data_IF_093422485902
#
_entry.id   IF_093422485902
#
_cell.length_a   1.000
_cell.length_b   1.000
_cell.length_c   1.000
_cell.angle_alpha   90.00
_cell.angle_beta   90.00
_cell.angle_gamma   90.00
#
_symmetry.space_group_name_H-M   'P 1'
#
loop_
_entity.id
_entity.type
_entity.pdbx_description
1 polymer ?
#
# COMPACT_ATOMS: atom_id res chain seq x y z
N UNK A 1 -11.12 -2.19 -22.37
CA UNK A 1 -10.36 -3.10 -22.54
C UNK A 1 -10.31 -4.00 -21.46
N UNK A 2 -10.84 -5.30 -21.61
CA UNK A 2 -10.39 -6.28 -20.74
C UNK A 2 -9.46 -6.02 -20.02
N UNK A 3 -9.86 -6.69 -18.20
CA UNK A 3 -8.79 -6.11 -17.40
C UNK A 3 -7.92 -7.62 -17.70
N UNK A 4 -6.74 -7.36 -17.60
CA UNK A 4 -5.52 -8.34 -17.51
C UNK A 4 -5.80 -9.17 -16.61
N UNK A 5 -5.40 -10.28 -16.07
CA UNK A 5 -5.80 -11.36 -14.85
C UNK A 5 -4.24 -11.20 -14.48
N UNK A 6 -3.83 -11.22 -13.10
CA UNK A 6 -2.92 -11.04 -13.12
C UNK A 6 -2.40 -12.79 -12.84
N UNK A 7 -0.71 -12.81 -12.51
CA UNK A 7 -0.55 -14.43 -12.92
C UNK A 7 0.22 -15.02 -12.16
N UNK A 8 -0.11 -16.22 -11.66
CA UNK A 8 0.89 -16.77 -10.78
C UNK A 8 1.88 -17.33 -11.50
N UNK A 9 2.92 -17.25 -11.12
CA UNK A 9 4.01 -17.76 -12.04
C UNK A 9 4.72 -19.21 -11.79
N UNK A 10 4.52 -19.94 -12.32
CA UNK A 10 4.55 -21.69 -12.63
C UNK A 10 6.16 -22.11 -12.79
N UNK A 11 7.50 -22.45 -11.72
CA UNK A 11 8.56 -22.70 -11.95
C UNK A 11 8.69 -24.01 -11.79
N UNK A 12 8.59 -24.76 -12.65
CA UNK A 12 8.63 -26.04 -12.56
C UNK A 12 10.09 -26.24 -14.03
N UNK A 13 10.24 -28.09 -13.38
CA UNK A 13 11.37 -28.33 -14.96
C UNK A 13 10.74 -28.29 -16.06
N UNK A 14 11.38 -28.25 -17.01
CA UNK A 14 11.11 -28.14 -18.49
C UNK A 14 11.88 -28.95 -19.25
N UNK A 15 12.77 -30.18 -18.58
CA UNK A 15 13.65 -30.93 -19.48
C UNK A 15 12.86 -32.38 -20.11
N UNK A 16 11.92 -33.31 -18.84
CA UNK A 16 11.38 -34.16 -19.50
C UNK A 16 10.21 -33.39 -19.43
N UNK A 17 9.21 -35.02 -20.22
CA UNK A 17 7.90 -34.76 -21.23
C UNK A 17 7.29 -34.53 -19.58
N UNK A 18 7.08 -35.66 -18.50
CA UNK A 18 6.21 -35.26 -17.27
C UNK A 18 6.51 -34.00 -16.64
N UNK A 19 7.90 -33.42 -17.21
CA UNK A 19 8.05 -32.06 -16.10
C UNK A 19 6.95 -31.27 -16.50
N UNK A 20 7.53 -31.19 -18.10
CA UNK A 20 6.16 -30.27 -18.91
C UNK A 20 4.58 -30.01 -18.90
N UNK A 21 4.30 -31.53 -18.68
CA UNK A 21 2.55 -31.78 -18.98
C UNK A 21 2.32 -31.48 -17.39
N UNK A 22 2.89 -31.84 -16.39
CA UNK A 22 2.51 -31.31 -14.93
C UNK A 22 2.59 -29.64 -14.46
N UNK A 23 3.44 -28.98 -15.56
CA UNK A 23 3.96 -27.64 -15.40
C UNK A 23 2.40 -26.41 -16.42
N UNK A 24 2.00 -27.63 -17.51
CA UNK A 24 0.59 -27.16 -18.20
C UNK A 24 -0.05 -27.60 -17.28
N UNK A 25 -0.57 -28.42 -16.47
CA UNK A 25 -1.63 -29.02 -15.75
C UNK A 25 -1.88 -28.38 -14.34
N UNK A 26 -0.58 -27.47 -14.27
CA UNK A 26 -0.46 -26.65 -13.13
C UNK A 26 -1.26 -25.21 -13.48
N UNK A 27 -0.93 -24.74 -14.45
CA UNK A 27 -1.19 -23.81 -14.77
C UNK A 27 -2.74 -23.61 -15.35
N UNK A 28 -3.67 -24.40 -16.03
CA UNK A 28 -4.61 -24.76 -16.55
C UNK A 28 -5.49 -25.18 -15.23
N UNK A 29 -4.82 -25.68 -13.99
CA UNK A 29 -5.60 -25.42 -12.60
C UNK A 29 -5.50 -24.03 -11.84
N UNK A 30 -5.01 -23.45 -11.63
CA UNK A 30 -4.66 -22.07 -11.96
C UNK A 30 -5.54 -21.48 -12.26
N UNK A 31 -5.65 -20.89 -13.32
CA UNK A 31 -6.54 -20.12 -14.48
C UNK A 31 -7.98 -20.86 -14.15
N UNK A 32 -8.55 -22.26 -13.56
CA UNK A 32 -9.69 -22.36 -13.34
C UNK A 32 -10.01 -22.31 -12.07
N UNK A 33 -8.96 -22.76 -10.70
CA UNK A 33 -9.29 -22.49 -9.74
C UNK A 33 -9.44 -21.54 -8.84
N UNK A 34 -8.92 -20.29 -9.83
CA UNK A 34 -8.99 -19.02 -8.89
C UNK A 34 -8.92 -17.66 -9.89
N UNK A 35 -8.81 -16.46 -9.85
CA UNK A 35 -8.97 -15.33 -10.23
C UNK A 35 -7.52 -15.20 -10.99
N UNK A 36 -6.32 -15.55 -10.78
CA UNK A 36 -5.52 -15.86 -11.47
C UNK A 36 -5.24 -16.26 -12.94
N UNK A 37 -3.87 -16.18 -13.23
CA UNK A 37 -3.50 -16.90 -14.82
C UNK A 37 -2.44 -17.75 -14.50
N UNK A 38 -2.44 -18.85 -14.70
CA UNK A 38 -1.25 -19.54 -14.59
C UNK A 38 -0.35 -19.20 -15.99
N UNK A 39 0.78 -18.90 -15.39
CA UNK A 39 2.14 -18.83 -16.22
C UNK A 39 2.91 -19.55 -16.59
N UNK A 40 3.08 -20.37 -17.19
CA UNK A 40 4.29 -21.60 -17.40
C UNK A 40 5.31 -20.67 -18.60
N UNK A 41 6.97 -20.78 -18.04
CA UNK A 41 7.51 -20.12 -19.17
C UNK A 41 8.11 -20.93 -20.34
N UNK A 42 7.59 -21.70 -20.63
CA UNK A 42 8.00 -22.91 -21.58
C UNK A 42 7.60 -22.34 -22.79
N UNK A 43 6.42 -21.94 -22.66
CA UNK A 43 5.63 -20.94 -23.86
C UNK A 43 6.41 -19.76 -24.97
N UNK A 44 7.50 -19.58 -24.41
CA UNK A 44 8.43 -18.17 -25.06
C UNK A 44 9.33 -18.72 -25.76
N UNK A 45 9.57 -18.58 -26.85
CA UNK A 45 10.46 -18.51 -28.31
C UNK A 45 11.37 -17.81 -28.76
N UNK A 46 11.52 -16.13 -28.58
CA UNK A 46 12.38 -15.13 -28.72
C UNK A 46 13.29 -15.24 -28.10
N UNK A 47 14.45 -14.44 -28.46
CA UNK A 47 15.94 -14.40 -27.82
C UNK A 47 15.90 -13.35 -26.39
N UNK A 48 15.07 -12.42 -26.15
CA UNK A 48 14.76 -11.77 -24.98
C UNK A 48 14.44 -12.53 -23.45
N UNK A 49 14.67 -13.87 -23.96
CA UNK A 49 13.84 -14.95 -22.74
C UNK A 49 14.42 -14.86 -21.51
N UNK A 50 15.25 -14.28 -20.51
CA UNK A 50 15.54 -14.69 -19.41
C UNK A 50 15.27 -13.01 -18.26
N UNK A 51 15.53 -12.01 -19.00
CA UNK A 51 15.35 -10.66 -18.17
C UNK A 51 13.73 -10.29 -18.19
N UNK A 52 12.81 -11.05 -19.60
CA UNK A 52 11.73 -10.27 -20.07
C UNK A 52 10.73 -11.59 -19.19
N UNK A 53 11.17 -12.89 -20.02
CA UNK A 53 9.94 -14.06 -19.83
C UNK A 53 9.89 -14.59 -18.11
N UNK A 54 11.15 -14.39 -17.63
CA UNK A 54 11.16 -15.11 -16.19
C UNK A 54 11.29 -14.16 -15.07
N UNK A 55 12.68 -13.67 -15.48
CA UNK A 55 12.31 -12.66 -14.18
C UNK A 55 11.36 -11.17 -14.06
N UNK A 56 11.08 -10.58 -15.00
CA UNK A 56 10.03 -9.55 -15.30
C UNK A 56 8.45 -10.38 -14.75
N UNK A 57 8.52 -11.29 -15.18
CA UNK A 57 6.88 -12.23 -14.83
C UNK A 57 7.50 -12.88 -13.45
N UNK A 58 8.33 -13.22 -13.38
CA UNK A 58 8.48 -13.78 -11.47
C UNK A 58 7.93 -12.45 -10.58
N UNK A 59 8.62 -11.04 -10.86
CA UNK A 59 8.63 -9.80 -10.37
C UNK A 59 7.22 -9.36 -10.61
N UNK A 60 6.13 -9.88 -11.60
CA UNK A 60 5.20 -9.15 -11.82
C UNK A 60 3.70 -9.78 -11.29
N UNK A 61 4.22 -11.39 -10.66
CA UNK A 61 3.02 -12.44 -10.52
C UNK A 61 3.11 -11.95 -9.45
N UNK A 62 1.81 -12.42 -8.60
CA UNK A 62 1.15 -12.10 -7.53
C UNK A 62 1.25 -13.66 -6.69
N UNK A 63 1.72 -14.76 -7.26
CA UNK A 63 2.13 -16.00 -7.20
C UNK A 63 3.12 -16.60 -7.01
N UNK A 64 3.57 -17.61 -6.66
CA UNK A 64 4.68 -18.48 -7.13
C UNK A 64 4.64 -19.99 -6.97
N UNK A 65 4.24 -21.33 -7.78
CA UNK A 65 4.42 -22.46 -7.62
C UNK A 65 5.39 -23.14 -7.76
N UNK A 66 6.45 -23.51 -7.19
CA UNK A 66 7.58 -23.94 -7.54
C UNK A 66 7.45 -25.24 -7.11
N UNK A 67 7.93 -26.14 -8.29
CA UNK A 67 8.05 -27.95 -7.94
C UNK A 67 9.67 -27.91 -8.65
N UNK A 68 10.39 -28.87 -7.69
CA UNK A 68 11.74 -29.32 -7.36
C UNK A 68 11.51 -31.19 -7.83
N UNK A 69 11.96 -30.99 -9.35
CA UNK A 69 12.21 -32.53 -9.50
C UNK A 69 13.99 -32.82 -8.95
N UNK A 70 14.30 -34.17 -9.48
CA UNK A 70 15.94 -35.03 -9.15
C UNK A 70 16.47 -34.68 -10.40
N UNK A 71 17.38 -33.82 -10.56
CA UNK A 71 18.22 -33.36 -11.49
C UNK A 71 19.60 -33.97 -11.57
N UNK A 72 20.13 -34.99 -10.92
CA UNK A 72 21.09 -35.40 -10.48
C UNK A 72 22.08 -35.21 -9.38
N UNK A 73 23.08 -36.32 -9.18
CA UNK A 73 23.67 -36.79 -8.32
C UNK A 73 25.20 -35.94 -8.12
N UNK A 74 25.66 -35.13 -7.19
CA UNK A 74 26.64 -35.03 -7.00
C UNK A 74 27.95 -35.94 -6.57
N UNK A 75 28.72 -36.23 -7.79
CA UNK A 75 29.72 -37.25 -7.34
C UNK A 75 30.43 -37.19 -6.52
N UNK A 76 31.06 -38.22 -5.12
CA UNK A 76 31.87 -38.10 -4.26
C UNK A 76 30.80 -37.60 -2.84
N UNK A 77 29.56 -36.78 -2.78
CA UNK A 77 28.65 -36.46 -1.86
C UNK A 77 27.49 -37.29 -1.68
N UNK A 78 27.23 -38.25 -2.67
CA UNK A 78 26.13 -38.81 -2.26
C UNK A 78 24.44 -38.11 -2.46
N UNK A 79 24.77 -36.79 -2.76
CA UNK A 79 22.98 -35.40 -2.74
C UNK A 79 22.94 -35.57 -4.26
N UNK A 80 21.43 -35.74 -4.08
CA UNK A 80 20.53 -35.33 -5.12
C UNK A 80 20.33 -33.47 -5.40
N UNK A 81 20.38 -33.51 -6.08
CA UNK A 81 20.88 -31.80 -6.15
C UNK A 81 18.80 -31.83 -7.17
N UNK A 82 18.29 -30.12 -7.54
CA UNK A 82 17.58 -30.02 -8.06
C UNK A 82 17.48 -28.86 -8.95
N UNK A 83 16.90 -28.47 -9.54
CA UNK A 83 16.94 -27.04 -10.50
C UNK A 83 18.32 -26.12 -9.86
N UNK A 84 19.01 -25.59 -10.33
CA UNK A 84 19.75 -24.78 -9.79
C UNK A 84 19.31 -23.40 -10.32
N UNK A 85 18.55 -23.45 -11.00
CA UNK A 85 17.60 -21.77 -11.29
C UNK A 85 16.30 -21.55 -10.89
N UNK A 86 15.86 -22.78 -10.49
CA UNK A 86 14.54 -22.60 -9.43
C UNK A 86 15.24 -21.78 -8.13
N UNK A 87 16.35 -22.67 -7.48
CA UNK A 87 16.49 -21.77 -6.85
C UNK A 87 17.43 -20.47 -6.61
N UNK A 88 17.48 -19.72 -7.57
CA UNK A 88 17.67 -18.03 -7.86
C UNK A 88 16.22 -17.73 -7.94
N UNK A 89 15.13 -18.71 -8.36
CA UNK A 89 13.78 -18.26 -8.58
C UNK A 89 13.06 -18.27 -7.06
N UNK A 90 13.22 -18.79 -6.03
CA UNK A 90 13.62 -18.87 -4.64
C UNK A 90 14.47 -17.81 -3.98
N UNK A 91 15.21 -17.06 -4.70
CA UNK A 91 16.12 -16.16 -3.59
C UNK A 91 15.94 -15.36 -4.09
N UNK A 92 14.91 -14.75 -5.61
CA UNK A 92 14.21 -13.70 -5.75
C UNK A 92 13.28 -13.57 -5.36
N UNK A 93 12.19 -14.56 -5.19
CA UNK A 93 10.86 -14.48 -4.44
C UNK A 93 10.89 -13.97 -2.66
N UNK A 94 12.32 -14.36 -2.32
CA UNK A 94 12.59 -14.32 -1.10
C UNK A 94 13.32 -12.73 -0.75
N UNK A 95 14.03 -11.66 -2.19
CA UNK A 95 14.32 -10.62 -2.01
C UNK A 95 13.03 -9.65 -2.37
N UNK A 96 11.95 -10.09 -3.19
CA UNK A 96 10.54 -9.29 -3.12
C UNK A 96 9.85 -9.10 -1.66
N UNK A 97 10.01 -10.72 -0.81
CA UNK A 97 8.87 -10.38 0.12
C UNK A 97 9.65 -10.32 1.58
N UNK A 98 11.27 -10.06 1.57
CA UNK A 98 11.65 -9.58 3.09
C UNK A 98 12.45 -8.07 2.39
N UNK A 99 12.64 -7.83 1.41
CA UNK A 99 13.11 -6.37 0.93
C UNK A 99 12.43 -5.52 0.60
N UNK A 100 11.84 -5.84 -0.39
CA UNK A 100 11.03 -5.03 -1.56
C UNK A 100 9.62 -4.79 -0.68
N UNK A 101 8.67 -5.51 0.27
CA UNK A 101 7.78 -5.76 0.64
C UNK A 101 6.92 -6.28 -0.12
N UNK A 102 7.18 -6.70 -0.99
CA UNK A 102 5.84 -7.68 -2.23
C UNK A 102 5.63 -8.97 -1.40
N UNK A 103 5.06 -9.43 -0.83
CA UNK A 103 4.47 -10.74 -0.81
C UNK A 103 3.96 -11.31 -1.67
N UNK A 104 4.08 -12.56 -1.85
CA UNK A 104 3.49 -13.47 -2.89
C UNK A 104 2.92 -14.78 -2.48
N UNK A 105 1.84 -15.22 -2.81
CA UNK A 105 1.31 -16.74 -2.45
C UNK A 105 2.40 -17.38 -2.97
N UNK A 106 3.00 -18.70 -1.78
CA UNK A 106 3.78 -19.48 -2.58
C UNK A 106 3.59 -20.90 -1.87
N UNK A 107 3.70 -21.75 -2.77
CA UNK A 107 3.37 -23.11 -2.82
C UNK A 107 4.50 -23.81 -3.42
N UNK A 108 5.43 -24.37 -2.54
CA UNK A 108 6.72 -24.72 -2.65
C UNK A 108 6.68 -27.01 -2.34
N UNK A 109 6.95 -27.27 -3.55
CA UNK A 109 6.61 -28.72 -3.27
C UNK A 109 8.38 -29.08 -4.18
N UNK A 110 8.72 -30.01 -3.17
CA UNK A 110 9.93 -30.98 -3.10
C UNK A 110 9.97 -32.40 -3.30
N UNK A 111 10.59 -32.87 -4.28
CA UNK A 111 10.18 -34.47 -5.14
C UNK A 111 11.37 -34.78 -3.29
N UNK A 112 10.96 -35.69 -3.20
CA UNK A 112 11.19 -36.83 -2.06
C UNK A 112 12.93 -37.11 -2.17
N UNK A 113 13.97 -36.55 -1.01
CA UNK A 113 15.69 -37.31 -0.97
C UNK A 113 16.30 -35.74 -2.02
N UNK A 114 15.98 -34.92 -2.01
CA UNK A 114 16.54 -33.47 -2.83
C UNK A 114 17.03 -33.14 -1.41
N UNK A 115 18.72 -33.14 -1.75
CA UNK A 115 19.07 -32.14 -0.92
C UNK A 115 18.61 -30.61 -0.18
N UNK A 116 18.71 -29.74 0.58
CA UNK A 116 18.64 -28.33 1.22
C UNK A 116 19.61 -27.95 0.83
N UNK A 117 19.88 -26.92 0.00
CA UNK A 117 21.23 -26.16 -0.38
C UNK A 117 21.00 -24.59 -0.28
N UNK A 118 22.19 -24.30 -0.35
CA UNK A 118 22.37 -22.65 -0.99
C UNK A 118 21.56 -21.48 0.40
N UNK A 119 20.60 -20.97 0.37
CA UNK A 119 19.70 -19.89 0.70
C UNK A 119 18.81 -20.83 1.39
N UNK A 120 18.35 -21.82 0.84
CA UNK A 120 16.90 -21.92 1.66
C UNK A 120 17.72 -23.18 2.80
N UNK A 121 18.73 -23.15 3.48
CA UNK A 121 19.25 -23.46 4.50
C UNK A 121 18.82 -22.81 5.83
N UNK A 122 18.88 -20.86 4.85
CA UNK A 122 18.45 -19.83 5.67
C UNK A 122 17.08 -19.29 5.64
N UNK A 123 16.22 -19.89 5.04
CA UNK A 123 14.75 -19.52 5.34
C UNK A 123 14.29 -21.00 5.23
N UNK A 124 13.33 -20.30 5.98
CA UNK A 124 12.23 -21.32 6.62
C UNK A 124 11.20 -21.87 5.46
N UNK A 125 11.48 -22.59 4.46
CA UNK A 125 10.43 -22.32 3.84
C UNK A 125 9.82 -23.79 3.98
N UNK A 126 8.08 -23.76 4.30
CA UNK A 126 7.06 -24.61 4.59
C UNK A 126 7.19 -25.60 3.01
N UNK A 127 7.91 -26.45 2.43
CA UNK A 127 8.10 -27.39 1.39
C UNK A 127 7.26 -27.98 1.77
N UNK A 128 6.76 -28.44 1.04
CA UNK A 128 5.36 -29.70 0.81
C UNK A 128 6.69 -30.85 -0.03
N UNK A 129 6.91 -32.25 0.77
CA UNK A 129 7.27 -33.15 0.03
C UNK A 129 6.45 -33.96 -0.93
N UNK A 130 6.97 -34.74 -1.90
CA UNK A 130 5.83 -35.53 -3.07
C UNK A 130 6.84 -36.42 -3.37
N UNK A 131 6.47 -37.62 -4.18
CA UNK A 131 7.21 -38.77 -4.43
C UNK A 131 6.79 -38.95 -6.31
N UNK A 132 5.12 -38.60 -6.58
CA UNK A 132 4.76 -38.11 -7.81
C UNK A 132 3.97 -37.14 -8.27
N UNK A 133 3.91 -36.91 -9.62
CA UNK A 133 3.23 -35.92 -10.08
C UNK A 133 1.99 -35.43 -9.22
N UNK A 134 1.04 -36.56 -9.52
CA UNK A 134 -0.58 -36.19 -9.02
C UNK A 134 -0.65 -35.90 -7.68
N UNK A 135 -0.13 -36.52 -6.31
CA UNK A 135 0.46 -35.68 -5.11
C UNK A 135 0.62 -33.97 -5.13
N UNK A 136 1.11 -33.52 -6.39
CA UNK A 136 0.81 -32.15 -6.42
C UNK A 136 -0.15 -31.01 -7.01
N UNK A 137 -0.72 -31.73 -7.41
CA UNK A 137 -1.89 -31.62 -8.27
C UNK A 137 -3.02 -31.82 -7.30
N UNK A 138 -3.13 -32.89 -6.38
CA UNK A 138 -4.31 -32.95 -5.58
C UNK A 138 -3.84 -32.06 -4.10
N UNK A 139 -2.84 -31.26 -3.68
CA UNK A 139 -2.08 -30.72 -2.71
C UNK A 139 -2.60 -29.04 -3.24
N UNK A 140 -2.09 -28.77 -4.71
CA UNK A 140 -2.68 -27.87 -4.83
C UNK A 140 -3.90 -26.95 -5.15
N UNK A 141 -5.27 -28.44 -5.44
CA UNK A 141 -6.42 -28.02 -5.15
C UNK A 141 -6.90 -27.99 -3.87
N UNK A 142 -6.41 -28.28 -3.07
CA UNK A 142 -6.67 -27.72 -1.50
C UNK A 142 -6.03 -26.64 -1.06
N UNK A 143 -4.94 -25.84 -1.99
CA UNK A 143 -4.49 -24.53 -1.43
C UNK A 143 -4.53 -23.21 -2.25
N UNK A 144 -4.85 -23.52 -4.09
CA UNK A 144 -5.55 -22.65 -4.72
C UNK A 144 -6.67 -21.87 -4.45
N UNK A 145 -7.84 -22.48 -3.76
CA UNK A 145 -9.02 -21.64 -3.19
C UNK A 145 -8.36 -20.82 -1.96
N UNK A 146 -7.61 -21.13 -1.91
CA UNK A 146 -7.44 -19.71 -0.26
C UNK A 146 -6.99 -18.52 -0.97
N UNK A 147 -6.36 -18.40 -2.47
CA UNK A 147 -5.65 -17.53 -3.43
C UNK A 147 -6.49 -16.68 -3.85
N UNK A 148 -7.21 -16.09 -3.04
CA UNK A 148 -8.86 -15.06 -3.30
C UNK A 148 -8.23 -13.94 -4.25
N UNK A 149 -6.68 -13.10 -3.19
CA UNK A 149 -6.89 -11.98 -3.91
C UNK A 149 -5.32 -11.50 -3.70
N UNK A 150 -4.55 -10.81 -4.19
CA UNK A 150 -3.00 -10.48 -4.48
C UNK A 150 -3.00 -10.12 -3.15
N UNK A 151 -1.33 -10.22 -2.25
CA UNK A 151 -1.29 -10.02 -0.96
C UNK A 151 -0.26 -8.60 -1.61
N UNK A 152 -0.07 -8.56 -2.30
CA UNK A 152 0.35 -7.22 -3.17
C UNK A 152 -0.22 -6.34 -4.26
N UNK A 153 -0.01 -5.38 -4.15
CA UNK A 153 -0.91 -4.59 -5.19
C UNK A 153 0.22 -2.98 -5.72
N UNK A 154 0.61 -3.86 -7.38
CA UNK A 154 1.66 -3.05 -7.81
C UNK A 154 1.60 -1.64 -7.55
N UNK A 155 3.19 -0.91 -7.84
CA UNK A 155 2.83 0.05 -7.49
C UNK A 155 2.52 1.34 -8.16
N UNK A 156 2.05 0.87 -9.49
CA UNK A 156 1.02 1.79 -10.42
C UNK A 156 -0.32 1.80 -10.43
N UNK A 157 -0.84 1.03 -9.35
CA UNK A 157 -2.08 0.15 -8.99
C UNK A 157 -1.98 1.22 -7.80
N UNK A 158 -1.32 0.54 -7.00
CA UNK A 158 -1.58 1.53 -5.78
C UNK A 158 -1.15 3.38 -6.04
N UNK A 159 -0.61 3.93 -6.91
CA UNK A 159 -0.64 5.31 -7.30
C UNK A 159 -2.11 5.45 -8.05
N UNK A 160 -2.31 4.76 -8.95
CA UNK A 160 -3.72 4.94 -9.17
C UNK A 160 -4.95 5.18 -8.52
N UNK A 161 -4.87 4.03 -7.40
CA UNK A 161 -5.74 4.15 -6.30
C UNK A 161 -5.78 5.90 -5.51
N UNK A 162 -4.62 5.24 -4.96
CA UNK A 162 -4.03 6.96 -4.24
C UNK A 162 -4.63 7.73 -5.16
N UNK A 163 -4.47 8.40 -6.72
CA UNK A 163 -4.67 9.01 -7.10
C UNK A 163 -6.52 9.18 -7.08
N UNK A 164 -6.97 8.02 -7.50
CA UNK A 164 -8.55 8.23 -7.48
C UNK A 164 -9.25 8.36 -5.87
N UNK A 165 -8.58 8.38 -5.01
CA UNK A 165 -9.07 9.07 -2.96
C UNK A 165 -9.37 10.75 -3.33
N UNK A 166 -11.09 10.66 -2.74
CA UNK A 166 -11.45 12.15 -2.83
C UNK A 166 -11.57 12.14 -0.99
N UNK A 167 -11.66 13.55 -0.66
CA UNK A 167 -11.52 13.79 0.35
C UNK A 167 -12.73 15.29 0.41
N UNK A 168 -13.58 15.44 1.39
CA UNK A 168 -14.16 16.94 1.79
C UNK A 168 -13.81 16.98 3.15
N UNK A 169 -13.02 18.58 3.08
CA UNK A 169 -12.63 18.81 4.53
C UNK A 169 -13.51 20.24 4.64
N UNK A 170 -14.29 19.74 6.29
CA UNK A 170 -14.81 21.22 6.83
C UNK A 170 -13.95 21.60 7.61
N UNK A 171 -14.16 22.54 8.32
CA UNK A 171 -14.00 23.20 9.69
C UNK A 171 -14.76 22.71 10.58
N UNK A 172 -14.87 22.57 11.35
CA UNK A 172 -16.10 22.61 12.42
C UNK A 172 -15.59 23.74 13.50
N UNK A 173 -15.36 23.60 14.73
CA UNK A 173 -14.68 24.62 15.64
C UNK A 173 -13.15 25.05 15.57
N UNK A 174 -12.81 26.23 16.49
CA UNK A 174 -11.67 26.52 16.78
C UNK A 174 -11.60 26.91 17.96
N UNK A 175 -10.79 26.67 19.17
CA UNK A 175 -10.62 27.54 19.99
C UNK A 175 -9.02 27.72 20.71
N UNK A 176 -8.51 29.01 20.35
CA UNK A 176 -7.50 29.66 21.03
C UNK A 176 -6.54 28.58 19.81
N UNK A 177 -5.43 27.09 20.48
CA UNK A 177 -4.63 26.76 19.27
C UNK A 177 -5.66 25.07 19.00
N UNK A 178 -6.49 25.10 20.11
CA UNK A 178 -7.26 23.60 19.33
C UNK A 178 -7.87 24.34 18.28
N UNK A 179 -8.03 23.07 16.96
CA UNK A 179 -8.38 23.49 16.12
C UNK A 179 -9.07 22.00 15.27
N UNK A 180 -10.60 21.72 14.97
CA UNK A 180 -11.41 20.73 14.87
C UNK A 180 -11.50 20.24 13.58
N UNK A 181 -10.88 19.21 12.82
CA UNK A 181 -11.29 19.71 11.13
C UNK A 181 -12.40 18.43 11.15
N UNK A 182 -13.64 18.71 10.30
CA UNK A 182 -14.41 16.97 9.64
C UNK A 182 -14.20 16.99 8.51
N UNK A 183 -13.64 15.63 8.41
CA UNK A 183 -12.84 14.80 6.96
C UNK A 183 -13.77 14.37 6.79
N UNK A 184 -14.17 13.57 5.38
CA UNK A 184 -15.00 12.68 5.19
C UNK A 184 -14.32 12.25 3.70
N UNK A 185 -14.07 10.54 3.63
CA UNK A 185 -14.03 10.47 2.74
C UNK A 185 -14.82 9.46 2.16
N UNK A 186 -15.20 9.63 0.38
CA UNK A 186 -15.67 8.91 -0.50
C UNK A 186 -15.28 7.86 -1.16
N UNK A 187 -14.01 7.48 -0.20
CA UNK A 187 -13.59 6.20 -1.33
C UNK A 187 -13.81 5.28 -0.54
N UNK A 188 -13.11 4.38 -1.14
CA UNK A 188 -13.53 2.51 -0.43
C UNK A 188 -12.50 2.17 0.25
N UNK A 189 -11.34 2.91 0.15
CA UNK A 189 -9.70 3.06 1.27
C UNK A 189 -9.55 3.70 2.35
N UNK A 190 -9.58 3.06 3.40
CA UNK A 190 -9.11 4.09 4.61
C UNK A 190 -7.82 5.18 4.09
N UNK A 191 -7.89 6.49 4.89
CA UNK A 191 -6.92 7.29 4.64
C UNK A 191 -6.24 7.39 6.29
N UNK A 192 -5.08 7.14 6.12
CA UNK A 192 -4.41 8.14 7.91
C UNK A 192 -3.81 9.41 7.30
N UNK A 193 -4.45 10.50 8.14
CA UNK A 193 -3.54 12.10 8.17
C UNK A 193 -2.33 12.12 8.40
N UNK A 194 -1.39 12.09 7.82
CA UNK A 194 -0.07 12.30 8.76
C UNK A 194 0.36 13.51 9.02
N UNK A 195 -0.41 15.08 8.56
CA UNK A 195 -0.04 16.19 9.14
C UNK A 195 -1.04 16.96 8.63
N UNK A 196 -1.47 17.88 9.47
CA UNK A 196 -2.25 19.33 8.89
C UNK A 196 -2.28 20.76 9.03
N UNK A 197 -2.19 20.99 8.16
CA UNK A 197 -1.72 22.73 8.06
C UNK A 197 -2.55 23.47 7.81
N UNK A 198 -2.85 24.97 8.26
CA UNK A 198 -4.02 25.78 8.42
C UNK A 198 -3.10 27.21 6.96
N UNK A 199 -3.44 27.71 6.40
CA UNK A 199 -3.20 28.49 5.81
C UNK A 199 -4.34 29.84 5.47
N UNK A 200 -4.05 31.33 5.05
CA UNK A 200 -4.59 32.04 4.74
C UNK A 200 -3.80 32.78 4.00
N UNK A 201 -4.25 32.55 2.16
CA UNK A 201 -4.17 32.96 1.13
C UNK A 201 -2.63 31.47 0.78
N UNK A 202 -1.28 32.66 0.58
CA UNK A 202 -0.13 32.44 0.93
C UNK A 202 0.49 32.18 2.66
N UNK A 203 -0.09 32.49 3.13
CA UNK A 203 0.42 32.93 4.83
C UNK A 203 0.13 31.64 5.97
N UNK A 204 0.98 31.12 6.34
CA UNK A 204 0.58 29.93 7.28
C UNK A 204 0.24 30.71 8.16
N UNK A 205 -1.07 29.71 9.15
CA UNK A 205 -1.85 30.19 9.89
C UNK A 205 -1.29 29.26 11.02
N UNK A 206 -1.13 28.15 11.18
CA UNK A 206 -0.75 27.27 12.17
C UNK A 206 0.82 26.75 11.42
N UNK A 207 1.22 26.21 12.74
CA UNK A 207 2.75 25.04 12.38
C UNK A 207 2.12 23.73 12.09
N UNK A 208 2.78 23.19 11.23
CA UNK A 208 2.54 21.78 10.78
C UNK A 208 1.84 20.94 12.13
N UNK A 209 0.80 20.02 12.29
CA UNK A 209 0.31 19.45 13.14
C UNK A 209 0.40 17.96 12.65
N UNK A 210 1.73 17.59 13.80
CA UNK A 210 1.15 15.64 13.70
C UNK A 210 0.51 15.10 14.84
N UNK A 211 0.07 13.67 14.78
CA UNK A 211 -0.88 13.26 15.60
C UNK A 211 0.07 12.94 16.63
N UNK A 212 -0.54 12.91 17.42
CA UNK A 212 0.33 12.11 18.89
C UNK A 212 1.22 10.71 18.68
N UNK A 213 2.15 10.72 19.50
CA UNK A 213 3.07 9.80 19.55
C UNK A 213 2.09 8.08 20.15
N UNK A 214 1.54 7.19 19.39
CA UNK A 214 0.63 6.26 19.95
C UNK A 214 -0.85 6.04 18.99
N UNK A 215 -0.82 7.84 18.28
CA UNK A 215 -2.27 8.14 17.92
C UNK A 215 -2.03 7.71 16.62
N UNK A 216 -3.13 7.31 15.58
CA UNK A 216 -3.60 7.43 14.31
C UNK A 216 -4.73 8.16 14.13
N UNK A 217 -4.46 9.47 12.89
CA UNK A 217 -5.49 9.90 12.64
C UNK A 217 -6.03 9.08 11.22
N UNK A 218 -6.99 8.59 11.35
CA UNK A 218 -7.79 7.71 10.48
C UNK A 218 -8.52 7.94 9.58
N UNK A 219 -9.53 8.08 8.58
CA UNK A 219 -10.52 8.41 7.85
C UNK A 219 -10.82 7.29 7.45
N UNK A 220 -11.48 5.90 7.98
CA UNK A 220 -12.08 4.74 7.37
C UNK A 220 -13.06 5.58 6.14
N UNK A 221 -12.92 4.17 5.19
CA UNK A 221 -14.02 4.24 3.73
C UNK A 221 -15.20 4.79 4.31
N UNK A 222 -15.61 5.57 3.51
CA UNK A 222 -17.24 6.31 3.66
C UNK A 222 -17.66 6.65 4.47
N UNK A 223 -16.53 7.26 5.62
CA UNK A 223 -16.62 7.32 6.73
C UNK A 223 -16.70 9.28 7.02
N UNK A 224 -17.16 10.46 7.66
CA UNK A 224 -16.48 11.16 8.35
C UNK A 224 -16.02 10.78 9.68
N UNK A 225 -14.64 11.80 9.57
CA UNK A 225 -14.22 11.67 10.97
C UNK A 225 -13.75 13.00 11.46
N UNK A 226 -14.50 13.80 12.70
CA UNK A 226 -13.29 14.99 13.65
C UNK A 226 -12.38 14.37 13.69
N UNK A 227 -11.12 15.06 13.26
CA UNK A 227 -9.89 15.19 13.93
C UNK A 227 -9.76 16.55 14.59
N UNK A 228 -9.61 16.28 16.05
CA UNK A 228 -8.93 17.77 16.92
C UNK A 228 -7.60 17.83 16.83
N UNK A 229 -6.91 18.78 16.70
CA UNK A 229 -5.44 19.33 17.11
C UNK A 229 -5.20 19.96 17.35
N UNK A 230 -3.91 20.30 18.08
CA UNK A 230 -3.21 21.69 18.62
C UNK A 230 -2.50 21.84 17.31
N UNK A 231 -2.23 23.53 16.79
CA UNK A 231 -2.57 23.98 15.75
C UNK A 231 -0.86 24.71 16.21
N UNK A 232 -0.52 25.11 17.25
CA UNK A 232 0.64 25.50 18.35
C UNK A 232 0.63 26.84 18.45
N UNK A 233 -0.29 27.14 17.67
CA UNK A 233 -0.21 28.63 17.50
C UNK A 233 -2.04 29.58 17.94
N UNK A 234 -2.25 30.31 18.22
CA UNK A 234 -3.20 31.00 19.01
C UNK A 234 -4.07 31.39 17.59
N UNK A 235 -4.83 30.47 16.71
CA UNK A 235 -5.14 30.50 15.01
C UNK A 235 -6.13 32.10 15.31
N UNK A 236 -6.87 32.09 16.02
CA UNK A 236 -7.79 32.94 15.77
C UNK A 236 -6.93 34.31 15.89
N UNK A 237 -5.84 34.71 16.80
CA UNK A 237 -5.22 35.78 16.83
C UNK A 237 -3.84 35.84 15.58
N UNK A 238 -3.88 34.92 15.19
CA UNK A 238 -3.16 34.60 13.73
C UNK A 238 -3.96 35.02 12.56
N UNK A 239 -4.87 34.59 12.40
CA UNK A 239 -6.15 35.36 11.63
C UNK A 239 -6.27 36.46 11.83
N UNK A 240 -6.53 37.82 12.59
CA UNK A 240 -6.55 38.69 13.35
C UNK A 240 -5.54 39.98 12.55
N UNK A 241 -4.40 39.26 13.01
CA UNK A 241 -3.41 39.57 12.31
C UNK A 241 -3.31 39.71 10.48
N UNK A 242 -3.88 38.44 9.79
CA UNK A 242 -3.96 38.34 8.73
C UNK A 242 -4.84 39.24 7.86
N UNK A 243 -6.15 39.44 8.75
CA UNK A 243 -6.94 40.39 8.00
C UNK A 243 -6.33 41.72 8.39
N UNK A 244 -5.36 42.46 8.86
CA UNK A 244 -4.38 43.36 8.87
C UNK A 244 -5.13 44.29 10.06
N UNK A 245 -6.02 43.55 11.38
CA UNK A 245 -6.02 44.09 12.55
C UNK A 245 -4.70 44.21 13.28
N UNK A 246 -4.89 45.58 14.00
CA UNK A 246 -3.42 45.56 15.21
C UNK A 246 -3.35 44.35 16.51
N UNK A 247 -2.47 44.41 17.00
CA UNK A 247 -1.98 43.25 17.88
C UNK A 247 -2.73 43.88 19.15
N UNK A 248 -2.74 44.69 19.46
CA UNK A 248 -3.21 45.50 20.92
C UNK A 248 -4.74 45.43 20.65
N UNK A 249 -5.31 44.98 21.54
CA UNK A 249 -7.38 45.52 21.14
C UNK A 249 -7.17 46.42 22.13
N UNK A 250 -6.52 46.24 23.42
CA UNK A 250 -6.78 47.13 24.49
C UNK A 250 -6.70 48.87 24.44
N UNK A 251 -5.79 48.76 23.30
CA UNK A 251 -5.32 50.44 22.99
C UNK A 251 -6.09 50.54 22.23
N UNK A 252 -6.75 49.49 21.17
CA UNK A 252 -7.60 49.88 20.21
C UNK A 252 -9.28 49.73 20.05
N UNK A 253 -9.84 49.07 21.10
CA UNK A 253 -11.27 49.23 21.45
C UNK A 253 -11.39 50.38 22.69
N UNK A 254 -10.34 50.98 23.04
CA UNK A 254 -10.64 52.18 23.68
C UNK A 254 -11.36 53.34 23.25
N UNK A 255 -10.48 53.38 21.87
CA UNK A 255 -10.95 54.79 20.75
C UNK A 255 -12.33 54.34 19.68
N UNK A 256 -12.81 53.18 19.52
CA UNK A 256 -13.96 52.83 18.94
C UNK A 256 -14.77 52.33 19.13
N UNK A 257 -16.06 52.95 20.26
CA UNK A 257 -17.19 52.09 20.23
C UNK A 257 -17.92 51.64 18.89
N UNK A 258 -17.76 50.40 18.66
CA UNK A 258 -18.60 49.57 17.54
C UNK A 258 -18.30 48.32 16.85
N UNK A 259 -16.69 48.22 16.91
CA UNK A 259 -15.94 47.16 16.02
C UNK A 259 -16.35 46.41 15.99
N UNK A 260 -16.64 45.37 14.67
CA UNK A 260 -17.08 43.65 14.31
C UNK A 260 -15.71 42.90 15.05
N UNK A 261 -16.72 42.70 16.25
CA UNK A 261 -15.92 41.42 17.29
C UNK A 261 -15.80 40.31 16.74
N UNK A 262 -16.59 39.86 15.46
CA UNK A 262 -16.61 38.56 14.62
C UNK A 262 -16.12 39.41 12.59
N UNK A 263 -15.72 38.15 12.41
CA UNK A 263 -15.23 38.93 11.09
C UNK A 263 -15.50 37.90 10.53
N UNK A 264 -15.24 37.38 8.74
CA UNK A 264 -15.18 36.11 8.36
C UNK A 264 -13.76 36.54 7.10
N UNK A 265 -12.75 35.35 7.85
CA UNK A 265 -11.63 34.66 6.98
C UNK A 265 -11.45 33.74 5.75
N UNK A 266 -10.78 33.90 5.02
CA UNK A 266 -10.64 32.21 4.17
C UNK A 266 -10.11 31.42 4.64
N UNK A 267 -10.26 30.06 5.58
CA UNK A 267 -9.36 29.45 5.69
C UNK A 267 -8.77 28.52 4.80
N UNK A 268 -7.72 28.16 4.03
CA UNK A 268 -7.33 26.70 3.84
C UNK A 268 -6.64 25.19 4.45
N UNK A 269 -7.53 24.63 4.75
CA UNK A 269 -6.71 23.66 5.34
C UNK A 269 -6.41 22.67 4.45
N UNK A 270 -4.67 22.09 4.47
CA UNK A 270 -3.98 21.54 3.58
C UNK A 270 -3.35 19.91 4.81
N UNK A 271 -4.16 18.79 4.15
CA UNK A 271 -4.16 17.59 4.93
C UNK A 271 -2.35 16.67 4.06
N UNK A 272 -1.62 16.59 4.51
CA UNK A 272 -0.86 15.04 4.05
C UNK A 272 -1.02 13.46 4.65
N UNK A 273 -1.95 13.46 3.24
CA UNK A 273 -1.94 11.62 4.03
C UNK A 273 -1.52 10.47 3.31
N UNK A 274 -1.99 9.42 3.64
CA UNK A 274 -1.05 8.18 3.46
C UNK A 274 -1.98 7.41 2.82
N UNK A 275 -1.95 6.72 1.76
CA UNK A 275 -2.73 5.64 1.30
C UNK A 275 -2.44 4.87 0.04
N UNK A 276 -2.31 3.59 1.08
CA UNK A 276 -1.47 2.57 0.89
C UNK A 276 0.16 2.67 0.84
N UNK A 277 0.30 3.35 1.51
CA UNK A 277 2.11 3.78 1.58
C UNK A 277 2.13 4.45 0.60
N UNK A 278 1.01 4.87 0.09
CA UNK A 278 1.62 6.45 -0.87
C UNK A 278 1.60 7.73 -0.74
N UNK A 279 1.96 8.88 -0.20
CA UNK A 279 2.03 10.26 0.54
C UNK A 279 0.97 11.10 -0.99
N UNK A 280 0.19 11.95 -0.23
CA UNK A 280 -0.87 12.79 -1.02
C UNK A 280 -1.60 13.66 -0.32
N UNK A 281 -0.91 15.26 -0.83
CA UNK A 281 -1.44 16.67 -0.27
C UNK A 281 -2.84 16.40 -0.94
N UNK A 282 -3.78 17.23 0.04
CA UNK A 282 -5.47 17.70 -0.16
C UNK A 282 -5.48 18.77 0.35
N UNK A 283 -6.47 19.81 -0.49
CA UNK A 283 -6.50 21.06 0.12
C UNK A 283 -7.89 21.33 0.00
N UNK A 284 -8.33 22.26 1.03
CA UNK A 284 -9.44 22.59 0.80
C UNK A 284 -9.37 24.29 1.47
N UNK A 285 -10.24 25.09 1.17
CA UNK A 285 -10.30 26.35 1.13
C UNK A 285 -11.93 26.87 1.60
N UNK A 286 -11.97 27.10 3.43
CA UNK A 286 -13.30 27.67 3.76
C UNK A 286 -13.11 29.29 4.39
N UNK A 287 -14.32 29.24 3.95
CA UNK A 287 -14.89 30.96 4.99
C UNK A 287 -15.20 30.57 6.28
N UNK A 288 -14.61 30.74 7.00
CA UNK A 288 -14.43 30.39 8.88
C UNK A 288 -15.04 31.91 9.07
N UNK A 289 -15.94 32.34 10.29
CA UNK A 289 -16.10 33.00 11.39
C UNK A 289 -15.49 32.73 12.70
N UNK A 290 -14.70 34.31 12.57
CA UNK A 290 -13.60 34.31 13.78
C UNK A 290 -14.22 35.12 15.17
N UNK A 291 -14.32 34.89 16.04
CA UNK A 291 -14.65 35.22 17.21
C UNK A 291 -13.86 35.65 17.64
N UNK A 292 -12.53 36.96 17.71
CA UNK A 292 -11.26 37.28 18.16
C UNK A 292 -11.69 36.67 19.83
N UNK A 293 -12.66 38.01 20.38
CA UNK A 293 -12.66 38.16 21.54
C UNK A 293 -12.88 36.81 22.44
N UNK A 294 -13.51 35.56 21.90
CA UNK A 294 -13.54 34.11 22.64
C UNK A 294 -12.74 33.09 21.87
N UNK A 295 -11.53 34.32 21.25
CA UNK A 295 -10.90 33.31 20.45
C UNK A 295 -11.53 32.11 19.88
N UNK A 296 -12.55 32.01 19.04
CA UNK A 296 -13.10 30.81 18.64
C UNK A 296 -13.21 31.24 17.02
N UNK A 297 -13.51 29.85 16.19
CA UNK A 297 -13.34 29.69 15.31
C UNK A 297 -14.29 28.93 14.63
N UNK A 298 -15.08 29.34 13.79
CA UNK A 298 -16.81 28.28 13.69
C UNK A 298 -16.61 28.23 11.89
N UNK A 299 -16.81 26.89 11.43
CA UNK A 299 -16.82 27.05 9.70
C UNK A 299 -18.05 27.70 9.63
N UNK A 300 -18.29 28.31 8.28
CA UNK A 300 -19.46 29.10 7.77
C UNK A 300 -20.42 28.57 7.21
#
# INVERSE_FOLDING_TARGET
>A
MAEQRKTVFISCGQYTEEERELGKRISDLVTSSTAFEGYFAQDQTTLETLSENILRRLYESVGLIVIMHHRGKIEGRNVIRASVWIEQEIAMATLMQQILGRPLHVALFIQHGIAIEGIRQQIQLNSIEFTNNDEVIARLREILPKWKEPLYIGDEERQKIAASVMLSIKTDNGHHRNYTVQIENHSKFDVEVKCITLWNEKQKVSKPSFPPENVRWSVPAHRTVPIQFDAQEDVAQRLWQLAGYPEDIERWTAKKVGFARQFEIEVRVELRCEILGIERDFEETRTVQVDFRNRQITGV
#
